data_IF_301974322753
#
_entry.id   IF_301974322753
#
_cell.length_a   1.000
_cell.length_b   1.000
_cell.length_c   1.000
_cell.angle_alpha   90.00
_cell.angle_beta   90.00
_cell.angle_gamma   90.00
#
_symmetry.space_group_name_H-M   'P 1'
#
loop_
_entity.id
_entity.type
_entity.pdbx_description
1 polymer ?
#
# COMPACT_ATOMS: atom_id res chain seq x y z
N UNK A 1 -5.98 -0.70 5.51
CA UNK A 1 -5.23 -0.06 5.79
C UNK A 1 -6.20 0.68 7.43
N UNK A 2 -5.96 -0.32 8.50
CA UNK A 2 -6.72 0.90 9.76
C UNK A 2 -5.38 1.61 10.58
N UNK A 3 -4.06 1.61 10.69
CA UNK A 3 -3.40 2.11 11.65
C UNK A 3 -2.90 3.98 10.84
N UNK A 4 -3.24 4.57 11.85
CA UNK A 4 -3.36 6.17 11.16
C UNK A 4 -1.69 6.51 11.26
N UNK A 5 -1.06 6.05 12.14
CA UNK A 5 0.29 6.13 12.08
C UNK A 5 1.39 5.59 10.73
N UNK A 6 0.64 4.56 10.19
CA UNK A 6 1.43 3.72 9.34
C UNK A 6 0.71 4.13 8.04
N UNK A 7 -0.10 4.94 8.02
CA UNK A 7 -0.82 5.66 6.30
C UNK A 7 -0.09 7.00 6.53
N UNK A 8 -0.02 7.87 8.14
CA UNK A 8 0.61 8.92 7.55
C UNK A 8 2.08 8.99 7.08
N UNK A 9 2.81 8.05 7.94
CA UNK A 9 4.50 7.37 7.58
C UNK A 9 4.25 6.86 5.88
N UNK A 10 4.21 6.24 5.74
CA UNK A 10 3.42 5.93 3.77
C UNK A 10 3.44 7.10 3.63
N UNK A 11 2.53 8.22 3.34
CA UNK A 11 2.41 9.55 2.80
C UNK A 11 3.75 10.52 2.75
N UNK A 12 3.76 10.76 4.04
CA UNK A 12 5.02 11.92 4.27
C UNK A 12 6.48 11.14 3.60
N UNK A 13 6.43 10.18 3.64
CA UNK A 13 7.93 9.73 3.23
C UNK A 13 7.54 9.48 1.59
N UNK A 14 6.33 9.22 0.57
CA UNK A 14 6.17 9.34 -0.36
C UNK A 14 6.32 10.81 -0.62
N UNK A 15 6.22 11.84 -0.25
CA UNK A 15 6.42 13.39 -0.55
C UNK A 15 7.64 14.14 -0.18
N UNK A 16 8.36 13.64 0.81
CA UNK A 16 10.12 13.82 1.03
C UNK A 16 10.79 12.93 -0.07
N UNK A 17 10.35 12.16 -0.36
CA UNK A 17 11.14 11.77 -1.87
C UNK A 17 10.72 11.71 -2.88
N UNK A 18 9.49 12.57 -2.86
CA UNK A 18 9.26 13.32 -4.61
C UNK A 18 9.04 12.14 -5.42
N UNK A 19 8.26 11.17 -4.76
CA UNK A 19 7.04 9.90 -4.97
C UNK A 19 6.21 9.99 -5.60
N UNK A 20 5.72 9.86 -6.85
CA UNK A 20 4.29 10.07 -7.09
C UNK A 20 3.68 8.84 -7.05
N UNK A 21 2.15 9.10 -7.18
CA UNK A 21 1.25 7.19 -6.77
C UNK A 21 0.35 7.54 -6.11
N UNK A 22 -0.12 6.40 -5.61
CA UNK A 22 -1.47 6.29 -5.21
C UNK A 22 -1.67 5.04 -3.97
N UNK A 23 -2.01 5.19 -2.85
CA UNK A 23 -2.83 4.77 -1.98
C UNK A 23 -3.88 4.14 -2.05
N UNK A 24 -4.77 3.49 -2.00
CA UNK A 24 -5.69 2.53 -2.60
C UNK A 24 -6.55 1.49 -1.26
N UNK A 25 -7.24 1.80 -0.86
CA UNK A 25 -7.77 0.97 0.53
C UNK A 25 -8.92 0.89 0.26
N UNK A 26 -8.93 -0.33 0.04
CA UNK A 26 -10.23 -1.54 -0.53
C UNK A 26 -10.73 -2.16 0.73
N UNK A 27 -11.37 -2.69 1.10
CA UNK A 27 -12.18 -3.22 2.13
C UNK A 27 -11.18 -4.86 1.93
N UNK A 28 -10.48 -5.72 1.31
CA UNK A 28 -9.77 -6.62 1.76
C UNK A 28 -8.71 -6.43 1.55
N UNK A 29 -8.02 -5.53 1.42
CA UNK A 29 -6.63 -5.13 1.06
C UNK A 29 -6.11 -3.88 0.81
N UNK A 30 -5.11 -3.37 1.02
CA UNK A 30 -4.58 -1.92 0.26
C UNK A 30 -3.32 -2.13 -0.09
N UNK A 31 -3.11 -1.51 -1.64
CA UNK A 31 -2.31 -1.07 -2.70
C UNK A 31 -1.76 0.40 -2.59
N UNK A 32 -0.61 -0.04 -2.62
CA UNK A 32 0.39 1.25 -2.87
C UNK A 32 1.47 1.17 -3.86
N UNK A 33 0.81 1.98 -4.52
CA UNK A 33 1.83 2.49 -6.03
C UNK A 33 2.96 3.38 -5.77
N UNK A 34 3.70 3.60 -6.24
CA UNK A 34 4.70 4.96 -6.63
C UNK A 34 5.36 4.96 -7.12
N UNK A 35 5.71 5.70 -8.06
CA UNK A 35 6.57 6.45 -9.24
C UNK A 35 7.47 7.30 -8.40
N UNK A 36 8.61 7.05 -9.55
CA UNK A 36 9.76 8.28 -8.64
C UNK A 36 10.95 7.81 -9.57
N UNK A 37 12.33 8.45 -8.96
CA UNK A 37 13.69 8.19 -9.60
C UNK A 37 14.12 6.74 -9.29
N UNK A 38 14.70 5.61 -9.31
CA UNK A 38 14.90 4.33 -9.25
C UNK A 38 16.09 4.49 -7.31
N UNK A 39 16.59 5.82 -7.09
CA UNK A 39 17.05 5.79 -5.76
C UNK A 39 16.05 5.87 -4.67
N UNK A 40 15.32 7.21 -5.29
CA UNK A 40 14.00 7.28 -4.15
C UNK A 40 13.26 6.01 -4.09
N UNK A 41 12.85 4.99 -5.02
CA UNK A 41 11.85 4.10 -5.05
C UNK A 41 12.74 2.92 -4.53
N UNK A 42 13.76 3.00 -4.49
CA UNK A 42 15.02 1.80 -3.40
C UNK A 42 14.81 2.02 -1.94
N UNK A 43 14.78 3.66 -1.74
CA UNK A 43 14.87 4.19 -0.29
C UNK A 43 13.16 3.77 0.28
N UNK A 44 12.25 4.02 -0.34
CA UNK A 44 11.35 3.62 -0.26
C UNK A 44 10.21 2.29 -0.18
N UNK A 45 11.38 1.50 -0.78
CA UNK A 45 10.87 -0.09 -0.93
C UNK A 45 11.25 -0.94 0.34
N UNK A 46 12.74 0.33 0.84
CA UNK A 46 13.30 -0.21 2.37
C UNK A 46 12.41 0.06 3.51
N UNK A 47 11.90 1.47 3.58
CA UNK A 47 10.54 1.90 4.48
C UNK A 47 9.52 1.02 4.33
N UNK A 48 9.09 0.56 3.42
CA UNK A 48 7.66 -0.21 4.06
C UNK A 48 8.18 -1.47 4.23
N UNK A 49 9.64 -2.60 3.74
CA UNK A 49 9.50 -3.53 3.98
C UNK A 49 10.04 -4.17 5.11
N UNK A 50 10.92 -2.80 5.62
CA UNK A 50 11.88 -3.13 7.06
C UNK A 50 11.85 -2.07 7.94
N UNK A 51 11.24 -0.36 7.64
CA UNK A 51 10.82 0.16 8.83
C UNK A 51 9.48 -0.07 9.49
N UNK A 52 8.75 0.11 8.80
CA UNK A 52 7.31 0.59 8.65
C UNK A 52 6.99 -1.29 9.94
N UNK A 53 6.89 -1.01 10.95
CA UNK A 53 6.33 -1.86 11.84
C UNK A 53 4.46 -1.97 11.47
N UNK A 54 4.14 -2.83 10.47
CA UNK A 54 2.89 -3.07 10.28
C UNK A 54 1.62 -3.54 11.51
N UNK A 55 2.35 -4.25 12.25
CA UNK A 55 1.77 -4.68 13.30
C UNK A 55 1.62 -4.07 14.65
N UNK A 56 2.60 -3.12 14.70
CA UNK A 56 2.64 -2.60 16.17
C UNK A 56 1.11 -1.89 16.68
N UNK A 57 1.09 -2.23 17.73
CA UNK A 57 -0.08 -1.55 18.53
C UNK A 57 0.15 0.27 18.94
N UNK A 58 -1.55 0.75 18.31
CA UNK A 58 -1.57 1.95 18.71
C UNK A 58 -1.49 2.09 20.04
N UNK A 59 -0.32 2.14 20.83
CA UNK A 59 -0.29 2.76 21.72
C UNK A 59 -0.27 4.19 21.91
N UNK A 60 -1.55 4.44 22.93
CA UNK A 60 -1.55 6.13 23.72
C UNK A 60 -2.60 5.36 24.45
N UNK A 61 -2.49 4.98 25.77
CA UNK A 61 -3.21 4.95 27.24
C UNK A 61 -4.93 4.20 27.12
N UNK A 62 -5.07 3.38 28.28
CA UNK A 62 -6.36 2.60 28.50
C UNK A 62 -7.08 2.23 27.44
N UNK A 63 -6.81 0.64 27.42
CA UNK A 63 -7.84 -0.44 27.42
C UNK A 63 -6.89 -1.72 27.11
N UNK A 64 -7.21 -2.23 28.22
CA UNK A 64 -6.83 -4.15 27.70
C UNK A 64 -8.61 -4.55 26.67
N UNK A 65 -7.92 -4.64 25.61
CA UNK A 65 -9.20 -5.54 25.11
C UNK A 65 -7.77 -6.57 24.16
N UNK A 66 -7.16 -7.82 24.91
CA UNK A 66 -7.03 -8.85 24.13
C UNK A 66 -7.55 -9.20 22.59
N UNK A 67 -7.28 -8.14 21.62
CA UNK A 67 -7.87 -8.60 20.07
C UNK A 67 -6.64 -9.76 19.91
N UNK A 68 -6.41 -10.26 20.68
CA UNK A 68 -5.54 -11.86 20.24
C UNK A 68 -5.29 -12.44 19.12
N UNK A 69 -6.28 -12.23 17.73
CA UNK A 69 -7.14 -12.65 17.02
C UNK A 69 -6.92 -12.04 15.59
N UNK A 70 -6.32 -10.80 15.57
CA UNK A 70 -5.92 -10.07 14.10
C UNK A 70 -5.43 -10.26 13.34
N UNK A 71 -5.36 -10.84 12.32
CA UNK A 71 -4.81 -11.69 11.44
C UNK A 71 -3.43 -10.19 11.06
N UNK A 72 -2.38 -10.78 11.03
CA UNK A 72 -1.10 -10.12 11.25
C UNK A 72 -1.18 -9.35 9.67
N UNK A 73 -0.89 -7.94 9.51
CA UNK A 73 -0.86 -6.81 8.34
C UNK A 73 0.67 -8.11 8.14
N UNK A 74 0.63 -8.00 6.71
CA UNK A 74 1.64 -8.04 5.76
C UNK A 74 1.81 -6.77 4.78
N UNK A 75 3.06 -6.52 4.78
CA UNK A 75 3.53 -5.92 3.73
C UNK A 75 4.28 -6.50 2.38
N UNK A 76 3.64 -6.61 1.03
CA UNK A 76 4.64 -7.71 0.40
C UNK A 76 5.00 -7.04 -1.27
N UNK A 77 6.22 -6.80 -1.15
CA UNK A 77 6.33 -6.24 -2.94
C UNK A 77 5.70 -7.12 -4.15
N UNK A 78 4.46 -6.50 -4.89
CA UNK A 78 4.17 -7.17 -5.80
C UNK A 78 4.82 -7.36 -6.95
N UNK A 79 5.01 -6.13 -7.72
CA UNK A 79 5.66 -5.57 -8.93
C UNK A 79 6.81 -4.24 -8.50
N UNK A 80 7.51 -4.65 -9.41
CA UNK A 80 8.67 -3.51 -9.99
C UNK A 80 9.05 -3.21 -11.43
N UNK A 81 8.87 -2.32 -11.73
CA UNK A 81 9.61 -2.29 -13.07
C UNK A 81 10.09 -0.62 -13.55
N UNK A 82 9.69 -0.19 -14.67
CA UNK A 82 10.01 0.82 -14.95
C UNK A 82 9.22 0.91 -16.51
N UNK A 83 8.44 2.57 -16.02
CA UNK A 83 7.55 3.09 -16.95
C UNK A 83 8.17 4.27 -17.95
N UNK A 84 7.68 4.30 -19.36
CA UNK A 84 8.11 6.06 -19.78
C UNK A 84 7.81 6.69 -19.78
N UNK A 85 6.51 6.85 -19.13
CA UNK A 85 6.38 8.28 -18.69
C UNK A 85 5.69 8.12 -17.04
N UNK A 86 5.49 9.02 -16.50
CA UNK A 86 4.31 9.03 -15.11
C UNK A 86 3.21 8.89 -15.38
N UNK A 87 2.63 7.91 -14.90
CA UNK A 87 0.91 7.62 -15.22
C UNK A 87 0.18 8.82 -14.11
N UNK A 88 0.82 8.96 -13.07
CA UNK A 88 0.37 9.46 -11.37
C UNK A 88 1.40 10.77 -11.40
N UNK A 89 0.75 12.09 -10.95
CA UNK A 89 1.11 13.48 -10.76
C UNK A 89 1.38 13.99 -8.97
N UNK A 90 0.70 13.84 -8.14
CA UNK A 90 1.30 13.50 -6.75
C UNK A 90 0.72 12.09 -6.07
N UNK A 91 1.40 12.01 -5.22
CA UNK A 91 0.70 10.67 -3.84
C UNK A 91 -0.50 11.05 -3.50
N UNK A 92 -1.05 10.40 -3.43
CA UNK A 92 -2.46 10.42 -2.32
C UNK A 92 -3.20 9.10 -1.93
N UNK A 93 -4.10 9.17 -1.27
CA UNK A 93 -4.53 7.84 -0.42
C UNK A 93 -5.84 8.23 -0.89
N UNK A 94 -6.75 6.98 -1.38
CA UNK A 94 -8.19 6.83 -2.04
C UNK A 94 -8.90 5.86 -1.60
N UNK A 95 -10.28 5.85 -1.27
CA UNK A 95 -10.85 4.86 -0.18
C UNK A 95 -11.92 4.56 -1.06
N UNK A 96 -11.92 3.27 -1.19
CA UNK A 96 -12.53 2.64 -2.15
C UNK A 96 -13.94 1.56 -1.55
N UNK A 97 -15.32 1.51 -1.46
CA UNK A 97 -16.32 0.38 -0.98
C UNK A 97 -16.24 -0.77 -1.87
N UNK A 98 -15.40 -0.85 -3.33
CA UNK A 98 -15.80 -2.04 -3.78
C UNK A 98 -14.23 -2.09 -4.73
N UNK A 99 -13.98 -3.21 -5.00
CA UNK A 99 -12.87 -3.87 -5.89
C UNK A 99 -12.97 -3.69 -6.98
N UNK A 100 -14.28 -3.32 -7.52
CA UNK A 100 -14.71 -2.85 -9.30
C UNK A 100 -14.49 -1.32 -9.35
N UNK A 101 -14.82 -0.57 -8.02
CA UNK A 101 -14.23 0.69 -8.25
C UNK A 101 -13.46 0.89 -8.25
N UNK A 102 -11.96 0.45 -7.15
CA UNK A 102 -10.75 0.95 -7.25
C UNK A 102 -9.91 0.27 -8.55
N UNK A 103 -10.62 -0.82 -9.19
CA UNK A 103 -9.80 -1.38 -10.55
C UNK A 103 -10.03 -0.46 -11.67
N UNK A 104 -11.37 0.31 -11.82
CA UNK A 104 -11.86 1.47 -12.07
C UNK A 104 -11.08 2.74 -12.75
N UNK A 105 -10.77 2.98 -11.14
CA UNK A 105 -9.86 4.49 -10.78
C UNK A 105 -8.73 3.60 -11.46
N UNK A 106 -8.08 2.82 -11.35
CA UNK A 106 -6.31 2.43 -11.90
C UNK A 106 -6.63 2.69 -13.57
N UNK A 107 -7.67 2.17 -13.87
CA UNK A 107 -8.29 1.82 -15.19
C UNK A 107 -7.85 3.13 -16.12
N UNK A 108 -8.22 4.42 -15.59
CA UNK A 108 -8.04 6.05 -16.32
C UNK A 108 -6.49 6.01 -15.97
N UNK A 109 -5.56 5.25 -15.79
CA UNK A 109 -4.03 5.55 -15.82
C UNK A 109 -3.59 4.62 -16.33
N UNK A 110 -4.27 3.76 -16.92
CA UNK A 110 -3.50 2.37 -17.19
C UNK A 110 -3.03 1.43 -16.61
N UNK A 111 -3.04 1.62 -15.03
CA UNK A 111 -2.78 0.82 -14.40
C UNK A 111 -3.44 -0.22 -13.49
N UNK A 112 -4.17 -1.03 -14.67
CA UNK A 112 -5.62 -1.87 -13.82
C UNK A 112 -4.73 -3.47 -13.45
N UNK A 113 -3.98 -3.41 -14.51
CA UNK A 113 -2.97 -4.93 -14.23
C UNK A 113 -2.15 -4.55 -12.90
N UNK A 114 -1.70 -3.43 -12.08
CA UNK A 114 -0.94 -3.71 -10.90
C UNK A 114 -2.35 -4.21 -10.17
N UNK A 115 -3.41 -4.16 -10.05
CA UNK A 115 -4.67 -4.32 -9.38
C UNK A 115 -4.47 -5.91 -9.23
N UNK A 116 -4.77 -6.14 -10.73
CA UNK A 116 -5.12 -7.60 -10.73
C UNK A 116 -4.14 -8.52 -10.41
N UNK A 117 -2.46 -8.26 -10.62
CA UNK A 117 -1.31 -8.49 -9.82
C UNK A 117 -1.48 -8.36 -8.39
N UNK A 118 -1.83 -7.50 -7.92
CA UNK A 118 -1.83 -7.65 -6.51
C UNK A 118 -3.01 -8.61 -5.85
N UNK A 119 -4.11 -8.58 -6.42
CA UNK A 119 -5.29 -9.40 -6.46
C UNK A 119 -4.69 -11.14 -6.39
N UNK A 120 -4.50 -11.20 -7.00
CA UNK A 120 -3.61 -13.00 -7.60
C UNK A 120 -2.43 -12.88 -6.72
N UNK A 121 -1.78 -12.23 -6.20
CA UNK A 121 -0.67 -12.08 -5.27
C UNK A 121 -1.56 -12.60 -3.87
N UNK A 122 -2.74 -11.83 -3.58
CA UNK A 122 -3.08 -12.45 -2.13
C UNK A 122 -3.81 -13.80 -2.03
N UNK A 123 -4.28 -13.94 -3.08
CA UNK A 123 -4.87 -15.49 -3.13
C UNK A 123 -3.66 -16.40 -3.38
N UNK A 124 -2.65 -16.42 -4.08
CA UNK A 124 -1.96 -17.21 -3.77
C UNK A 124 -1.19 -17.00 -2.29
N UNK A 125 -1.07 -16.10 -1.76
CA UNK A 125 -0.44 -16.35 -0.09
C UNK A 125 -1.39 -16.64 0.71
N UNK A 126 -2.91 -16.88 0.26
CA UNK A 126 -3.54 -17.31 1.70
C UNK A 126 -3.70 -19.28 1.27
N UNK A 127 -2.96 -19.71 0.14
CA UNK A 127 -2.73 -21.11 -0.34
C UNK A 127 -1.81 -21.41 0.41
N UNK A 128 -1.15 -20.74 0.95
CA UNK A 128 0.46 -20.93 1.33
C UNK A 128 0.54 -20.89 3.27
N UNK A 129 -0.59 -20.41 3.78
CA UNK A 129 -0.82 -20.80 5.24
C UNK A 129 -1.48 -21.91 5.65
#
# INVERSE_FOLDING_TARGET
MSNTKNKFKVDVNAQENHLTGVGLIAEAFTIVIVEGTAKAVRRYDKLMMRRIDWNAKLNDDNDEMDADDAKKNKCTRVWRGTSTSHALRRFCFETFRSDAAARRYLAEFKLEHLYDAAFAAIACAEDSE
#
